data_IF_566708129744
#
_entry.id   IF_566708129744
#
_cell.length_a   1.000
_cell.length_b   1.000
_cell.length_c   1.000
_cell.angle_alpha   90.00
_cell.angle_beta   90.00
_cell.angle_gamma   90.00
#
_symmetry.space_group_name_H-M   'P 1'
#
loop_
_entity.id
_entity.type
_entity.pdbx_description
1 polymer ?
#
# COMPACT_ATOMS: atom_id res chain seq x y z
N UNK A 1 -19.58 -47.89 -44.71
CA UNK A 1 -20.97 -47.24 -44.78
C UNK A 1 -20.09 -45.75 -44.61
N UNK A 2 -21.27 -45.03 -44.89
CA UNK A 2 -21.58 -43.20 -44.77
C UNK A 2 -21.88 -43.20 -42.81
N UNK A 3 -22.56 -44.36 -42.69
CA UNK A 3 -22.79 -44.34 -41.16
C UNK A 3 -21.71 -44.85 -40.13
N UNK A 4 -21.06 -45.59 -40.59
CA UNK A 4 -19.90 -46.10 -39.77
C UNK A 4 -18.74 -45.07 -39.81
N UNK A 5 -18.36 -43.91 -40.99
CA UNK A 5 -17.72 -42.88 -40.89
C UNK A 5 -18.27 -41.67 -40.15
N UNK A 6 -19.77 -41.63 -39.72
CA UNK A 6 -19.94 -40.74 -38.44
C UNK A 6 -20.49 -41.05 -37.44
N UNK A 7 -20.13 -42.74 -37.06
CA UNK A 7 -20.02 -42.75 -35.88
C UNK A 7 -18.48 -42.43 -35.32
N UNK A 8 -17.49 -42.94 -36.13
CA UNK A 8 -15.99 -42.75 -35.78
C UNK A 8 -16.03 -41.59 -35.87
N UNK A 9 -16.39 -40.37 -36.67
CA UNK A 9 -16.25 -38.72 -36.18
C UNK A 9 -16.85 -38.18 -34.79
N UNK A 10 -17.83 -38.99 -34.52
CA UNK A 10 -18.72 -38.57 -33.18
C UNK A 10 -17.64 -39.22 -31.94
N UNK A 11 -17.15 -40.33 -32.19
CA UNK A 11 -16.16 -41.40 -31.44
C UNK A 11 -15.08 -40.12 -30.94
N UNK A 12 -14.44 -39.63 -32.16
CA UNK A 12 -13.37 -38.88 -32.13
C UNK A 12 -13.21 -37.46 -31.48
N UNK A 13 -14.20 -36.83 -31.75
CA UNK A 13 -15.00 -35.45 -31.43
C UNK A 13 -15.10 -36.16 -29.62
N UNK A 14 -16.09 -36.55 -29.19
CA UNK A 14 -15.53 -36.83 -27.56
C UNK A 14 -15.03 -37.18 -26.86
N UNK A 15 -13.75 -37.69 -27.46
CA UNK A 15 -11.90 -38.18 -26.60
C UNK A 15 -11.80 -36.14 -26.71
N UNK A 16 -11.81 -35.73 -28.02
CA UNK A 16 -11.25 -34.46 -28.14
C UNK A 16 -11.47 -33.46 -27.02
N UNK A 17 -13.17 -33.62 -26.53
CA UNK A 17 -14.18 -33.28 -25.67
C UNK A 17 -13.49 -33.21 -24.17
N UNK A 18 -13.29 -34.52 -23.77
CA UNK A 18 -13.12 -35.23 -22.76
C UNK A 18 -11.39 -34.26 -22.77
N UNK A 19 -10.36 -34.34 -23.24
CA UNK A 19 -8.87 -34.30 -23.40
C UNK A 19 -9.23 -32.41 -22.90
N UNK A 20 -9.89 -31.81 -23.90
CA UNK A 20 -10.19 -30.08 -23.52
C UNK A 20 -10.81 -30.31 -22.62
N UNK A 21 -11.53 -30.48 -21.30
CA UNK A 21 -12.45 -30.43 -20.67
C UNK A 21 -11.14 -30.72 -19.19
N UNK A 22 -10.51 -32.10 -19.50
CA UNK A 22 -9.33 -32.20 -18.55
C UNK A 22 -8.22 -31.13 -18.72
N UNK A 23 -7.81 -30.61 -19.91
CA UNK A 23 -6.81 -30.03 -19.98
C UNK A 23 -7.40 -28.11 -19.08
N UNK A 24 -8.49 -28.20 -19.55
CA UNK A 24 -8.88 -26.81 -18.81
C UNK A 24 -8.86 -27.09 -16.93
N UNK A 25 -9.30 -27.70 -16.64
CA UNK A 25 -8.94 -28.14 -14.89
C UNK A 25 -7.72 -28.20 -14.42
N UNK A 26 -6.71 -29.00 -15.20
CA UNK A 26 -5.85 -28.99 -14.88
C UNK A 26 -4.94 -27.31 -14.87
N UNK A 27 -5.26 -26.56 -15.63
CA UNK A 27 -4.87 -25.37 -16.04
C UNK A 27 -5.44 -24.38 -14.93
N UNK A 28 -7.08 -24.85 -14.35
CA UNK A 28 -7.43 -24.18 -13.76
C UNK A 28 -6.62 -24.11 -11.99
N UNK A 29 -6.58 -25.60 -11.48
CA UNK A 29 -5.70 -25.49 -10.84
C UNK A 29 -4.54 -25.36 -10.79
N UNK A 30 -3.56 -25.24 -11.83
CA UNK A 30 -2.27 -24.66 -11.78
C UNK A 30 -2.62 -22.90 -11.61
N UNK A 31 -3.65 -22.13 -12.38
CA UNK A 31 -4.12 -20.79 -11.86
C UNK A 31 -4.47 -20.38 -10.17
N UNK A 32 -4.92 -21.45 -10.04
CA UNK A 32 -5.58 -21.25 -8.22
C UNK A 32 -4.09 -21.27 -7.76
N UNK A 33 -3.09 -22.43 -8.09
CA UNK A 33 -1.78 -22.17 -7.50
C UNK A 33 -1.21 -21.64 -7.25
N UNK A 34 -0.64 -20.67 -8.57
CA UNK A 34 -0.11 -19.58 -8.69
C UNK A 34 -0.78 -18.49 -7.87
N UNK A 35 -2.26 -18.29 -8.09
CA UNK A 35 -3.08 -16.81 -7.13
C UNK A 35 -2.61 -17.18 -5.61
N UNK A 36 -2.67 -17.94 -5.43
CA UNK A 36 -2.03 -18.25 -3.53
C UNK A 36 -1.10 -18.30 -3.32
N UNK A 37 -0.06 -18.74 -4.48
CA UNK A 37 1.62 -18.52 -4.32
C UNK A 37 1.99 -17.00 -4.19
N UNK A 38 1.31 -15.71 -5.43
CA UNK A 38 1.69 -14.91 -5.53
C UNK A 38 1.09 -14.08 -4.06
N UNK A 39 -0.47 -14.79 -3.49
CA UNK A 39 -0.77 -14.00 -1.91
C UNK A 39 -0.22 -13.99 -0.80
N UNK A 40 0.78 -15.27 -1.32
CA UNK A 40 1.55 -15.45 -0.21
C UNK A 40 2.46 -14.61 0.20
N UNK A 41 3.42 -14.37 -0.99
CA UNK A 41 4.21 -13.38 -1.52
C UNK A 41 4.26 -12.41 -0.93
N UNK A 42 2.82 -11.74 -1.42
CA UNK A 42 2.21 -10.55 -0.66
C UNK A 42 1.90 -10.29 0.49
N UNK A 43 1.47 -10.93 1.38
CA UNK A 43 1.22 -10.89 2.79
C UNK A 43 3.01 -11.18 3.72
N UNK A 44 3.39 -12.28 3.11
CA UNK A 44 5.12 -11.92 3.79
C UNK A 44 5.57 -10.72 3.13
N UNK A 45 5.63 -10.29 2.18
CA UNK A 45 6.19 -8.97 2.31
C UNK A 45 5.29 -7.44 2.97
N UNK A 46 4.60 -7.97 3.64
CA UNK A 46 3.01 -6.90 4.29
C UNK A 46 3.70 -7.10 5.02
N UNK A 47 4.19 -7.93 5.92
CA UNK A 47 4.62 -8.28 7.20
C UNK A 47 6.18 -7.94 7.32
N UNK A 48 6.92 -7.39 6.42
CA UNK A 48 8.03 -7.59 6.13
C UNK A 48 8.24 -5.78 6.11
N UNK A 49 7.23 -5.04 5.42
CA UNK A 49 7.42 -3.77 5.93
C UNK A 49 6.88 -3.25 6.73
N UNK A 50 5.97 -3.86 7.83
CA UNK A 50 5.94 -3.07 8.92
C UNK A 50 6.78 -3.81 9.72
N UNK A 51 7.38 -4.84 9.82
CA UNK A 51 8.58 -5.07 11.04
C UNK A 51 9.88 -3.49 10.77
N UNK A 52 9.92 -3.53 9.13
CA UNK A 52 10.81 -2.81 9.07
C UNK A 52 10.61 -1.29 9.34
N UNK A 53 9.23 -0.75 9.37
CA UNK A 53 8.43 0.37 10.03
C UNK A 53 8.75 0.21 11.60
N UNK A 54 8.70 -0.51 11.99
CA UNK A 54 8.69 -0.59 13.81
C UNK A 54 10.39 -0.32 14.26
N UNK A 55 10.98 -1.12 13.60
CA UNK A 55 12.49 -0.72 13.56
C UNK A 55 13.10 0.91 13.62
N UNK A 56 12.34 1.08 12.40
CA UNK A 56 12.95 2.15 11.89
C UNK A 56 12.47 3.38 13.28
N UNK A 57 11.24 3.12 13.50
CA UNK A 57 10.54 3.88 14.71
C UNK A 57 12.02 3.96 16.12
N UNK A 58 12.06 2.59 16.28
CA UNK A 58 12.87 2.21 17.49
C UNK A 58 14.27 3.18 17.48
N UNK A 59 14.91 2.72 16.14
CA UNK A 59 15.98 3.60 15.85
C UNK A 59 16.12 5.00 16.03
N UNK A 60 14.69 6.12 15.16
CA UNK A 60 14.48 7.13 15.82
C UNK A 60 14.44 7.58 17.15
N UNK A 61 13.72 6.92 17.84
CA UNK A 61 13.58 7.33 18.92
C UNK A 61 15.02 7.20 20.13
N UNK A 62 15.73 6.10 20.18
CA UNK A 62 17.20 5.92 19.84
C UNK A 62 17.89 7.43 19.58
N UNK A 63 17.88 7.60 18.52
CA UNK A 63 18.45 8.31 17.99
C UNK A 63 18.58 9.97 18.33
N UNK A 64 16.87 10.19 18.60
CA UNK A 64 16.85 11.02 19.52
C UNK A 64 17.20 11.25 21.04
N UNK A 65 17.35 10.64 21.80
CA UNK A 65 17.66 10.12 22.79
C UNK A 65 19.24 10.51 23.17
N UNK A 66 19.63 9.84 22.09
CA UNK A 66 21.76 9.78 22.36
C UNK A 66 21.60 11.42 21.76
N UNK A 67 20.84 11.58 20.87
CA UNK A 67 20.92 13.41 21.21
C UNK A 67 20.61 14.47 21.97
N UNK A 68 20.00 13.89 22.65
CA UNK A 68 19.52 14.82 24.11
C UNK A 68 20.66 14.57 25.34
N UNK A 69 21.25 13.26 25.62
CA UNK A 69 22.36 12.73 26.30
C UNK A 69 23.43 13.41 25.64
N UNK A 70 23.67 14.01 24.47
CA UNK A 70 25.74 14.74 23.87
C UNK A 70 25.21 16.04 24.37
N UNK A 71 23.78 16.48 24.09
CA UNK A 71 23.68 18.24 24.90
C UNK A 71 23.96 17.82 26.53
N UNK A 72 23.32 17.12 27.07
CA UNK A 72 23.97 17.11 28.47
C UNK A 72 25.04 16.98 28.83
N UNK A 73 25.64 15.62 28.06
CA UNK A 73 27.10 15.76 28.59
C UNK A 73 28.06 16.54 28.27
N UNK A 74 27.29 17.66 27.21
CA UNK A 74 28.39 18.69 26.76
C UNK A 74 28.18 19.94 27.38
N UNK A 75 27.00 20.10 28.28
CA UNK A 75 26.52 21.11 29.27
C UNK A 75 27.41 20.32 31.05
N UNK A 76 27.44 19.14 30.93
CA UNK A 76 28.02 18.80 32.35
C UNK A 76 29.77 18.75 32.59
N UNK A 77 29.81 18.26 31.11
CA UNK A 77 31.49 18.54 31.06
C UNK A 77 31.75 20.15 31.08
N UNK A 78 31.24 20.92 30.53
CA UNK A 78 31.66 22.65 30.48
C UNK A 78 31.81 22.90 32.16
N UNK A 79 30.63 22.62 32.82
CA UNK A 79 30.31 22.91 34.32
C UNK A 79 31.83 22.09 34.96
N UNK A 80 31.63 20.98 34.86
CA UNK A 80 33.06 20.06 35.62
C UNK A 80 34.42 20.74 35.20
N UNK A 81 34.18 21.41 33.75
CA UNK A 81 35.86 22.17 33.87
C UNK A 81 35.73 23.36 34.34
N UNK A 82 34.83 24.25 34.47
CA UNK A 82 34.15 25.29 35.41
C UNK A 82 34.90 25.21 36.73
N UNK A 83 34.25 23.84 37.53
CA UNK A 83 34.52 23.61 38.78
C UNK A 83 35.66 22.88 39.11
N UNK A 84 36.35 22.70 38.24
CA UNK A 84 37.92 22.18 38.41
C UNK A 84 38.86 23.03 38.50
N UNK A 85 38.29 24.39 37.49
CA UNK A 85 39.24 25.38 37.46
C UNK A 85 38.94 26.13 39.14
N UNK A 86 37.84 26.18 39.74
CA UNK A 86 37.81 26.68 40.81
C UNK A 86 38.51 25.84 42.08
N UNK A 87 38.28 24.51 41.76
CA UNK A 87 38.97 24.02 43.06
C UNK A 87 40.74 23.35 42.82
N UNK A 88 41.14 23.86 41.64
CA UNK A 88 42.81 24.24 41.30
C UNK A 88 43.19 25.50 41.97
N UNK A 89 42.00 26.61 41.81
CA UNK A 89 42.97 27.94 42.28
C UNK A 89 42.29 27.78 43.98
N UNK A 90 41.51 27.31 44.66
CA UNK A 90 41.06 26.83 45.86
C UNK A 90 42.42 25.82 46.35
N UNK A 91 42.98 25.00 45.80
CA UNK A 91 44.18 24.21 46.31
C UNK A 91 45.57 24.97 46.31
N UNK A 92 45.54 26.09 45.41
CA UNK A 92 46.74 26.44 45.72
C UNK A 92 47.05 27.71 47.07
N UNK A 93 45.47 27.94 47.17
CA UNK A 93 45.66 29.06 48.14
C UNK A 93 46.16 28.54 49.56
N UNK A 94 45.56 26.86 49.56
CA UNK A 94 45.83 25.92 50.99
C UNK A 94 47.23 25.68 50.83
N UNK A 95 47.67 25.45 50.11
CA UNK A 95 49.45 25.05 50.08
C UNK A 95 50.02 26.34 50.29
N UNK A 96 49.71 27.43 49.76
CA UNK A 96 50.55 28.83 50.72
C UNK A 96 50.14 28.45 52.02
N UNK A 97 48.93 28.50 53.04
CA UNK A 97 48.62 28.10 53.74
C UNK A 97 49.89 26.94 54.94
N UNK A 98 49.68 26.37 54.26
CA UNK A 98 50.16 24.95 54.81
C UNK A 98 51.99 24.98 54.79
N UNK A 99 52.60 26.06 53.66
CA UNK A 99 53.99 26.26 53.60
C UNK A 99 54.47 26.89 54.84
N UNK A 100 53.29 27.93 55.33
CA UNK A 100 53.92 29.04 56.54
C UNK A 100 53.43 28.12 57.89
N UNK A 101 52.87 27.61 57.83
CA UNK A 101 53.02 26.13 59.19
C UNK A 101 53.41 25.63 59.54
N UNK A 102 54.56 24.99 58.17
CA UNK A 102 56.06 24.68 58.74
C UNK A 102 57.03 25.22 58.68
N UNK A 103 57.05 26.33 58.11
CA UNK A 103 58.20 27.49 58.72
C UNK A 103 57.66 28.40 60.26
N UNK A 104 56.80 28.00 60.57
CA UNK A 104 56.36 28.36 61.84
C UNK A 104 56.69 27.26 63.02
N UNK A 105 56.82 25.92 63.15
CA UNK A 105 56.63 25.01 63.25
C UNK A 105 58.52 24.67 63.78
N UNK A 106 59.33 25.67 63.80
CA UNK A 106 60.69 25.19 63.56
C UNK A 106 61.19 23.78 64.57
N UNK A 107 62.18 22.96 63.47
CA UNK A 107 62.38 21.55 63.96
C UNK A 107 63.36 22.01 65.22
N UNK A 108 63.26 20.96 66.49
CA UNK A 108 64.23 20.61 67.21
C UNK A 108 63.46 19.48 67.63
N UNK A 109 64.25 18.57 67.80
CA UNK A 109 63.93 16.83 68.50
C UNK A 109 64.48 16.48 69.98
N UNK A 110 63.58 16.26 70.47
CA UNK A 110 63.75 14.94 71.56
C UNK A 110 62.99 14.31 72.55
N UNK A 111 62.52 13.27 71.65
CA UNK A 111 61.21 12.74 72.64
C UNK A 111 61.97 11.64 73.36
N UNK A 112 61.83 12.00 75.13
CA UNK A 112 62.42 10.97 76.28
C UNK A 112 60.84 10.00 76.30
N UNK A 113 60.62 8.68 76.33
CA UNK A 113 60.07 7.99 76.36
C UNK A 113 60.51 6.40 76.49
N UNK A 114 58.98 5.92 77.18
CA UNK A 114 59.71 4.32 77.14
C UNK A 114 59.62 3.59 76.20
N UNK A 115 59.43 2.60 76.00
CA UNK A 115 59.15 1.81 74.64
C UNK A 115 58.82 2.16 73.42
N UNK A 116 59.72 2.66 72.69
CA UNK A 116 58.81 3.18 70.99
C UNK A 116 58.47 2.39 70.61
N UNK A 117 57.41 2.04 70.28
CA UNK A 117 56.74 1.23 69.26
C UNK A 117 56.49 1.66 68.17
N UNK A 118 56.74 0.90 66.89
CA UNK A 118 55.42 1.49 65.63
C UNK A 118 54.01 2.15 66.03
N UNK A 119 53.67 2.91 64.73
CA UNK A 119 52.10 2.57 64.95
C UNK A 119 51.60 1.44 64.71
N UNK A 120 50.84 1.03 64.95
CA UNK A 120 49.32 -0.08 64.25
C UNK A 120 49.64 -0.21 62.78
N UNK A 121 50.06 -1.20 62.26
CA UNK A 121 49.91 -1.78 61.33
C UNK A 121 48.80 -2.57 61.33
N UNK A 122 47.32 -2.06 60.59
CA UNK A 122 46.28 -2.98 60.31
C UNK A 122 46.21 -3.76 59.12
N UNK A 123 45.38 -4.74 59.41
CA UNK A 123 45.19 -5.89 58.52
C UNK A 123 43.70 -5.58 58.09
N UNK A 124 43.76 -6.07 56.96
CA UNK A 124 42.37 -5.90 55.88
C UNK A 124 40.87 -6.41 57.21
N UNK A 125 39.85 -5.40 57.60
CA UNK A 125 38.79 -6.30 58.26
C UNK A 125 38.22 -7.66 57.84
N UNK A 126 37.83 -8.63 58.63
CA UNK A 126 37.47 -9.89 58.56
C UNK A 126 35.68 -9.37 57.73
N UNK A 127 35.34 -8.64 57.57
CA UNK A 127 34.55 -8.17 56.57
C UNK A 127 33.89 -6.77 56.41
N UNK A 128 33.62 -6.62 55.32
CA UNK A 128 33.51 -5.49 54.62
C UNK A 128 31.67 -4.29 55.13
N UNK A 129 31.23 -5.22 55.99
CA UNK A 129 30.15 -4.49 56.59
C UNK A 129 29.55 -5.78 57.74
N UNK A 130 28.69 -4.64 58.93
CA UNK A 130 27.79 -5.75 59.65
C UNK A 130 28.70 -5.74 61.00
N UNK A 131 27.99 -5.71 62.35
CA UNK A 131 28.17 -5.68 63.53
C UNK A 131 29.40 -7.19 63.48
N UNK A 132 30.31 -6.94 64.57
CA UNK A 132 31.43 -8.30 64.73
C UNK A 132 32.21 -8.00 63.52
N UNK A 133 32.56 -7.75 62.84
CA UNK A 133 33.77 -7.26 62.28
C UNK A 133 35.02 -6.83 62.88
N UNK A 134 36.18 -7.74 62.84
CA UNK A 134 37.72 -7.06 63.69
C UNK A 134 38.35 -7.29 62.37
N UNK A 135 39.46 -6.14 62.74
CA UNK A 135 40.23 -6.03 61.93
C UNK A 135 41.79 -6.61 63.38
N UNK A 136 42.90 -7.47 62.59
CA UNK A 136 43.93 -7.52 63.64
C UNK A 136 44.81 -6.27 63.35
N UNK A 137 45.69 -6.33 64.61
CA UNK A 137 46.83 -5.11 64.44
C UNK A 137 48.02 -5.51 65.03
N UNK A 138 49.28 -5.77 64.27
CA UNK A 138 50.64 -5.66 64.73
C UNK A 138 51.42 -4.78 64.79
N UNK A 139 51.95 -4.18 65.81
CA UNK A 139 52.90 -3.03 65.32
C UNK A 139 54.95 -4.00 66.47
N UNK A 140 55.70 -3.23 65.73
CA UNK A 140 57.24 -3.60 66.37
C UNK A 140 57.45 -2.96 67.48
N UNK A 141 58.78 -3.30 68.08
CA UNK A 141 59.58 -2.46 69.02
C UNK A 141 60.42 -1.93 67.94
N UNK A 142 60.55 -0.41 67.90
CA UNK A 142 61.69 0.66 67.94
C UNK A 142 62.69 0.63 68.26
N UNK A 143 62.77 0.74 69.76
CA UNK A 143 63.37 0.81 70.95
C UNK A 143 63.38 0.30 72.29
N UNK A 144 63.98 -0.68 72.49
CA UNK A 144 63.86 -1.62 73.62
C UNK A 144 64.58 -0.77 74.96
N UNK A 145 63.55 -1.16 76.22
CA UNK A 145 63.67 0.08 77.59
C UNK A 145 65.24 -0.49 78.20
N UNK A 146 65.90 0.67 78.38
CA UNK A 146 66.97 0.88 79.13
C UNK A 146 66.35 0.31 80.65
N UNK A 147 66.75 -1.22 81.01
CA UNK A 147 66.37 -1.26 82.35
C UNK A 147 65.81 -2.76 82.74
N UNK A 148 66.30 -3.80 83.11
CA UNK A 148 65.98 -5.01 83.36
C UNK A 148 64.77 -5.39 84.24
N UNK A 149 63.97 -4.75 83.78
CA UNK A 149 62.21 -5.01 84.07
C UNK A 149 61.28 -4.24 83.72
N UNK A 150 61.19 -3.56 82.74
CA UNK A 150 60.17 -3.00 82.15
C UNK A 150 59.68 -4.07 80.53
N UNK A 151 58.15 -4.03 80.24
CA UNK A 151 57.76 -4.76 79.48
C UNK A 151 57.08 -3.51 78.24
N UNK A 152 57.65 -3.97 77.32
CA UNK A 152 57.14 -3.02 76.03
C UNK A 152 55.79 -3.23 75.88
N UNK A 153 54.84 -2.28 75.30
CA UNK A 153 53.40 -2.49 75.43
C UNK A 153 53.18 -3.10 73.89
N UNK A 154 51.49 -3.95 74.39
CA UNK A 154 51.15 -5.09 73.96
C UNK A 154 51.44 -5.14 72.18
N UNK A 155 51.75 -6.15 71.73
CA UNK A 155 52.73 -5.94 70.05
C UNK A 155 51.48 -6.65 68.89
N UNK A 156 50.57 -6.99 69.75
CA UNK A 156 49.67 -7.35 68.67
C UNK A 156 48.22 -7.01 69.46
N UNK A 157 47.00 -6.86 68.54
CA UNK A 157 45.83 -6.44 69.51
C UNK A 157 44.59 -6.77 68.17
N UNK A 158 43.32 -6.50 68.53
CA UNK A 158 42.25 -6.61 67.76
C UNK A 158 40.87 -5.64 68.40
N UNK A 159 40.86 -4.90 66.92
CA UNK A 159 39.72 -3.64 67.26
C UNK A 159 38.77 -4.61 66.35
N UNK A 160 37.17 -3.35 66.62
CA UNK A 160 36.39 -3.46 65.62
C UNK A 160 36.33 -2.74 64.80
N UNK A 161 35.90 -3.18 63.48
CA UNK A 161 35.66 -1.92 62.21
C UNK A 161 34.78 -2.55 61.32
N UNK A 162 34.50 -1.26 60.57
CA UNK A 162 33.35 -1.90 59.90
C UNK A 162 31.93 -2.18 60.05
N UNK A 163 31.41 -1.75 61.27
CA UNK A 163 30.31 -1.44 62.51
C UNK A 163 29.44 -1.15 61.50
N UNK A 164 29.17 -0.43 60.51
CA UNK A 164 27.94 0.02 59.46
C UNK A 164 26.89 -1.15 58.96
N UNK A 165 25.54 -0.53 58.92
CA UNK A 165 24.88 -2.14 58.75
C UNK A 165 25.59 -2.07 57.19
N UNK A 166 24.77 -3.59 56.54
CA UNK A 166 25.42 -4.06 55.51
C UNK A 166 24.53 -3.45 54.35
N UNK A 167 24.55 -3.49 53.01
CA UNK A 167 23.94 -3.11 52.29
C UNK A 167 22.90 -4.06 51.65
N UNK A 168 21.36 -3.79 51.64
CA UNK A 168 20.45 -4.74 51.63
C UNK A 168 19.47 -4.59 50.50
N UNK A 169 19.36 -5.01 48.92
CA UNK A 169 19.01 -4.70 48.04
C UNK A 169 17.34 -4.71 48.03
N UNK A 170 17.09 -4.13 47.35
CA UNK A 170 15.34 -4.22 47.05
C UNK A 170 15.48 -5.47 46.55
N UNK A 171 13.49 -5.96 46.61
CA UNK A 171 13.36 -6.61 46.31
C UNK A 171 11.62 -6.47 45.79
N UNK A 172 11.60 -6.92 44.42
CA UNK A 172 10.39 -6.71 43.84
C UNK A 172 9.47 -7.95 43.33
N UNK A 173 8.30 -7.80 43.62
CA UNK A 173 7.46 -9.49 42.61
C UNK A 173 7.32 -9.76 41.91
N UNK A 174 7.20 -10.82 41.06
CA UNK A 174 6.88 -11.10 39.57
C UNK A 174 6.00 -9.86 39.18
N UNK A 175 6.26 -9.60 37.58
CA UNK A 175 5.43 -9.23 37.13
C UNK A 175 4.04 -9.88 37.25
N UNK A 176 2.44 -8.65 37.55
CA UNK A 176 1.27 -9.05 37.07
C UNK A 176 0.87 -9.85 35.39
N UNK A 177 -0.15 -10.10 35.46
CA UNK A 177 -0.37 -10.27 34.04
C UNK A 177 -1.01 -9.10 33.03
N UNK A 178 -0.89 -8.87 31.90
CA UNK A 178 -1.05 -7.97 31.21
C UNK A 178 -2.46 -7.27 31.66
N UNK A 179 -2.84 -5.96 30.94
CA UNK A 179 -4.17 -5.64 30.85
C UNK A 179 -4.62 -6.19 29.94
N UNK A 180 -6.35 -5.98 29.77
CA UNK A 180 -6.83 -5.53 28.50
C UNK A 180 -5.96 -4.34 27.98
N UNK A 181 -6.29 -4.57 26.53
CA UNK A 181 -5.97 -3.61 25.73
C UNK A 181 -6.97 -2.24 25.57
N UNK A 182 -6.43 -1.08 25.58
CA UNK A 182 -7.01 0.11 25.87
C UNK A 182 -8.07 0.76 24.44
N UNK A 183 -7.47 -0.05 23.35
CA UNK A 183 -8.37 -0.20 22.06
C UNK A 183 -8.57 -1.52 21.24
N UNK A 184 -9.39 -1.62 20.87
CA UNK A 184 -9.62 -2.85 19.85
C UNK A 184 -8.80 -2.70 18.47
N UNK A 185 -8.70 -1.48 18.12
CA UNK A 185 -7.83 -1.05 16.82
C UNK A 185 -7.29 0.36 16.97
N UNK A 186 -6.39 0.51 16.15
CA UNK A 186 -6.17 1.63 15.84
C UNK A 186 -5.07 2.27 16.70
N UNK A 187 -4.71 1.11 17.19
CA UNK A 187 -3.18 1.26 18.31
C UNK A 187 -3.62 1.54 20.07
N UNK A 188 -3.86 0.48 20.83
CA UNK A 188 -4.17 0.73 22.09
C UNK A 188 -2.92 0.75 23.06
N UNK A 189 -2.63 0.62 24.44
CA UNK A 189 -1.73 0.52 25.31
C UNK A 189 -2.40 -0.76 26.34
N UNK A 190 -1.44 -1.29 26.49
CA UNK A 190 -1.74 -2.31 27.82
C UNK A 190 -0.84 -2.21 29.04
N UNK A 191 -1.36 -2.07 29.96
CA UNK A 191 -0.18 -1.93 30.88
C UNK A 191 -0.10 -3.18 31.75
N UNK A 192 1.12 -3.52 33.07
CA UNK A 192 1.40 -4.91 34.28
C UNK A 192 1.89 -3.69 35.07
N UNK A 193 1.83 -4.41 36.48
CA UNK A 193 2.23 -3.91 37.41
C UNK A 193 3.09 -4.91 38.36
N UNK A 194 4.06 -4.76 39.21
CA UNK A 194 4.66 -5.28 40.16
C UNK A 194 4.91 -4.66 41.72
N UNK A 195 4.98 -5.41 42.35
CA UNK A 195 4.87 -4.79 43.76
C UNK A 195 6.59 -4.61 44.21
N UNK A 196 7.18 -3.82 44.75
CA UNK A 196 8.31 -3.69 45.48
C UNK A 196 8.14 -4.92 47.12
N UNK A 197 8.39 -5.67 47.66
CA UNK A 197 8.22 -6.47 48.36
C UNK A 197 9.26 -6.11 49.29
N UNK A 198 10.19 -5.40 49.47
CA UNK A 198 11.07 -5.08 50.32
C UNK A 198 12.38 -4.02 49.41
N UNK A 199 12.37 -2.55 50.34
CA UNK A 199 13.26 -1.37 49.66
C UNK A 199 14.40 -1.66 50.23
N UNK A 200 15.36 -1.01 49.49
CA UNK A 200 16.71 -1.19 49.51
C UNK A 200 17.22 -0.11 50.87
N UNK A 201 17.84 -0.77 51.25
CA UNK A 201 18.53 -0.07 53.00
C UNK A 201 19.92 0.04 52.70
N UNK A 202 20.02 1.29 53.52
CA UNK A 202 22.07 0.89 54.07
C UNK A 202 22.99 0.96 52.16
N UNK A 203 22.25 1.59 51.59
CA UNK A 203 22.96 1.66 50.21
C UNK A 203 22.91 0.35 48.93
N UNK A 204 22.07 -0.43 49.55
CA UNK A 204 21.62 -1.49 48.58
C UNK A 204 20.97 -1.16 47.22
N UNK A 205 20.90 -2.15 46.42
CA UNK A 205 20.76 -1.58 44.65
C UNK A 205 19.09 -1.02 44.73
N UNK A 206 18.61 -0.04 44.35
CA UNK A 206 17.45 0.48 44.25
C UNK A 206 16.75 -0.77 43.23
N UNK A 207 15.22 -0.16 43.72
CA UNK A 207 14.48 -0.87 42.89
C UNK A 207 14.04 -0.47 41.30
N UNK A 208 13.90 -1.57 40.32
CA UNK A 208 13.52 -1.09 39.37
C UNK A 208 11.64 -0.60 38.81
N UNK A 209 11.75 -0.27 37.70
CA UNK A 209 10.22 0.05 37.22
C UNK A 209 9.01 -0.78 37.80
N UNK A 210 8.16 0.17 38.23
CA UNK A 210 6.62 -0.90 38.63
C UNK A 210 5.64 -1.08 38.47
N UNK A 211 5.85 -0.05 36.86
CA UNK A 211 4.71 0.07 35.86
C UNK A 211 4.96 -0.76 34.63
N UNK A 212 4.99 -1.33 33.65
CA UNK A 212 5.13 -1.39 32.46
C UNK A 212 3.94 -0.94 31.55
N UNK A 213 4.35 -0.61 29.92
CA UNK A 213 3.08 0.01 28.76
C UNK A 213 4.03 -0.53 27.59
N UNK A 214 3.24 -1.23 26.83
CA UNK A 214 3.37 -2.03 25.63
C UNK A 214 2.30 -1.36 24.66
N UNK A 215 2.15 -1.31 23.82
CA UNK A 215 1.21 -1.12 22.54
C UNK A 215 0.79 -2.24 22.16
N UNK A 216 -0.30 -2.33 22.12
CA UNK A 216 -1.29 -3.41 21.33
C UNK A 216 -2.39 -2.77 20.38
N UNK A 217 -3.16 -4.03 19.55
CA UNK A 217 -3.96 -3.42 18.28
C UNK A 217 -3.46 -2.63 17.99
N UNK A 218 -2.55 -2.62 16.96
CA UNK A 218 -1.88 -1.93 16.27
C UNK A 218 -2.47 -1.73 14.80
N UNK A 219 -3.47 -2.78 14.54
CA UNK A 219 -3.88 -2.73 12.94
C UNK A 219 -5.10 -1.82 12.97
N UNK A 220 -4.96 -1.28 11.51
CA UNK A 220 -5.96 0.38 11.75
C UNK A 220 -7.62 -0.54 12.09
N UNK A 221 -8.47 0.74 12.45
CA UNK A 221 -9.81 0.50 12.22
C UNK A 221 -10.63 -0.17 10.61
N UNK A 222 -11.88 -0.86 11.15
CA UNK A 222 -12.76 -0.20 10.24
C UNK A 222 -13.84 0.75 9.50
N UNK A 223 -12.96 0.99 8.61
CA UNK A 223 -13.77 2.50 8.10
C UNK A 223 -14.37 2.23 6.30
N UNK A 224 -15.96 2.77 6.82
CA UNK A 224 -16.33 2.53 5.24
C UNK A 224 -15.82 3.92 4.34
N UNK A 225 -15.76 3.90 2.49
CA UNK A 225 -15.07 4.88 2.21
C UNK A 225 -16.39 5.93 2.33
N UNK A 226 -15.44 7.17 2.25
CA UNK A 226 -16.52 8.69 1.69
C UNK A 226 -16.42 8.93 0.69
N UNK A 227 -17.54 9.65 0.00
CA UNK A 227 -17.58 9.86 -1.47
C UNK A 227 -17.75 11.42 -1.41
N UNK A 228 -16.97 11.86 -2.60
CA UNK A 228 -17.43 12.94 -2.69
C UNK A 228 -18.88 13.65 -3.35
N UNK A 229 -19.35 14.90 -3.37
CA UNK A 229 -20.41 15.24 -3.61
C UNK A 229 -21.27 15.06 -5.71
N UNK A 230 -21.99 14.68 -5.27
CA UNK A 230 -22.49 14.01 -7.14
C UNK A 230 -21.92 15.60 -7.77
N UNK A 231 -21.05 15.13 -8.79
CA UNK A 231 -20.78 15.40 -10.29
C UNK A 231 -22.26 16.18 -11.13
N UNK A 232 -22.07 17.40 -11.88
CA UNK A 232 -22.99 17.93 -12.65
C UNK A 232 -23.54 16.90 -13.49
N UNK A 233 -24.75 16.95 -13.91
CA UNK A 233 -25.73 15.74 -14.94
C UNK A 233 -24.45 16.17 -16.16
N UNK A 234 -24.08 15.53 -16.72
CA UNK A 234 -23.39 15.28 -18.40
C UNK A 234 -24.45 15.75 -19.19
N UNK A 235 -24.22 16.30 -20.67
CA UNK A 235 -24.87 16.07 -21.70
C UNK A 235 -25.58 15.15 -21.59
N UNK A 236 -26.75 15.23 -22.68
CA UNK A 236 -27.48 14.26 -22.68
C UNK A 236 -26.69 13.00 -24.25
N UNK A 237 -26.81 11.66 -23.51
CA UNK A 237 -26.62 10.87 -24.76
C UNK A 237 -26.70 10.71 -26.18
N UNK A 238 -27.97 11.19 -26.05
CA UNK A 238 -29.09 10.80 -27.80
C UNK A 238 -29.41 12.65 -27.88
N UNK A 239 -29.63 12.87 -29.14
CA UNK A 239 -30.82 14.11 -29.45
C UNK A 239 -31.53 13.79 -29.23
N UNK A 240 -32.24 12.62 -29.84
CA UNK A 240 -33.47 12.06 -29.76
C UNK A 240 -33.55 10.66 -29.09
N UNK A 241 -34.98 10.43 -29.42
CA UNK A 241 -35.35 8.89 -29.43
C UNK A 241 -34.68 8.21 -27.23
N UNK A 242 -35.22 8.42 -26.62
CA UNK A 242 -35.18 8.91 -24.61
C UNK A 242 -33.52 8.32 -24.95
N UNK A 243 -32.76 9.28 -24.76
CA UNK A 243 -30.96 9.58 -24.39
C UNK A 243 -31.29 9.32 -22.93
N UNK A 244 -30.34 9.09 -22.40
CA UNK A 244 -29.85 9.32 -20.68
C UNK A 244 -28.14 10.56 -20.62
N UNK A 245 -28.68 11.37 -19.59
CA UNK A 245 -27.65 11.80 -18.92
C UNK A 245 -27.43 11.18 -17.18
N UNK A 246 -25.75 11.11 -16.88
CA UNK A 246 -25.01 10.43 -16.06
C UNK A 246 -25.20 11.68 -15.52
N UNK A 247 -24.51 11.08 -13.60
CA UNK A 247 -24.12 12.09 -12.88
C UNK A 247 -23.27 10.62 -11.97
N UNK A 248 -21.74 11.16 -11.62
CA UNK A 248 -21.35 10.11 -10.68
C UNK A 248 -20.41 10.80 -9.19
N UNK A 249 -20.57 10.04 -8.41
CA UNK A 249 -19.93 10.54 -7.36
C UNK A 249 -18.40 9.29 -6.92
N UNK A 250 -17.09 10.59 -6.92
CA UNK A 250 -16.11 9.79 -7.11
C UNK A 250 -15.83 9.54 -5.08
N UNK A 251 -14.91 8.50 -5.23
CA UNK A 251 -14.50 8.39 -3.83
C UNK A 251 -13.21 9.05 -2.79
N UNK A 252 -13.98 9.90 -2.14
CA UNK A 252 -12.91 11.06 -1.54
C UNK A 252 -11.79 10.27 -0.84
N UNK A 253 -12.54 9.30 0.29
CA UNK A 253 -11.16 8.56 1.09
C UNK A 253 -11.72 7.30 0.48
N UNK A 254 -10.72 6.51 0.90
CA UNK A 254 -10.87 4.84 0.59
C UNK A 254 -11.27 4.16 2.00
N UNK A 255 -12.25 2.46 1.62
CA UNK A 255 -12.31 2.09 3.02
C UNK A 255 -10.86 1.98 3.77
N UNK A 256 -11.01 1.33 5.03
CA UNK A 256 -10.27 0.69 5.74
C UNK A 256 -10.60 -0.29 6.26
N UNK A 257 -9.52 -1.53 6.09
CA UNK A 257 -9.60 -2.84 7.31
C UNK A 257 -11.02 -3.62 6.00
N UNK A 258 -12.20 -3.57 6.82
CA UNK A 258 -13.02 -4.93 6.70
C UNK A 258 -14.36 -3.65 5.70
N UNK A 259 -13.78 -2.39 6.20
CA UNK A 259 -14.80 -1.12 5.24
C UNK A 259 -15.09 -1.70 3.87
N UNK A 260 -16.43 -1.09 4.03
CA UNK A 260 -17.13 -0.95 2.55
C UNK A 260 -17.21 0.21 1.34
N UNK A 261 -16.76 -0.11 -0.02
CA UNK A 261 -17.39 1.10 -1.00
C UNK A 261 -18.30 0.78 -1.41
N UNK A 262 -19.47 1.14 -1.83
CA UNK A 262 -19.64 1.11 -3.43
C UNK A 262 -19.26 0.74 -4.68
N UNK A 263 -19.51 0.02 -5.28
CA UNK A 263 -18.90 0.11 -6.62
C UNK A 263 -19.30 1.36 -7.82
N UNK A 264 -18.52 1.08 -8.57
CA UNK A 264 -18.43 2.24 -9.55
C UNK A 264 -20.35 3.01 -10.30
N UNK A 265 -20.64 1.75 -10.58
CA UNK A 265 -22.30 1.66 -11.45
C UNK A 265 -23.17 1.31 -9.95
N UNK A 266 -22.55 1.31 -8.95
CA UNK A 266 -23.85 1.12 -7.82
C UNK A 266 -24.65 2.42 -7.71
N UNK A 267 -25.96 2.30 -7.35
CA UNK A 267 -26.98 3.66 -7.31
C UNK A 267 -26.68 4.83 -6.59
N UNK A 268 -25.44 4.80 -5.42
CA UNK A 268 -24.96 5.45 -4.59
C UNK A 268 -23.89 6.11 -5.01
N UNK A 269 -23.30 5.79 -6.47
CA UNK A 269 -21.96 6.41 -6.87
C UNK A 269 -22.44 6.52 -8.44
N UNK A 270 -23.64 6.28 -9.12
CA UNK A 270 -23.38 6.52 -10.37
C UNK A 270 -25.43 6.57 -10.69
N UNK A 271 -25.71 7.53 -11.10
CA UNK A 271 -27.49 8.11 -11.16
C UNK A 271 -27.44 8.01 -13.02
N UNK A 272 -28.35 7.49 -13.34
CA UNK A 272 -28.73 8.00 -14.80
C UNK A 272 -30.29 8.26 -15.16
N UNK A 273 -30.74 9.65 -15.77
CA UNK A 273 -32.02 10.00 -16.36
C UNK A 273 -32.17 9.98 -17.65
N UNK A 274 -33.06 9.66 -17.73
CA UNK A 274 -34.29 9.89 -19.43
C UNK A 274 -33.51 11.32 -19.65
N UNK A 275 -33.64 11.69 -21.13
CA UNK A 275 -33.33 12.87 -21.37
C UNK A 275 -33.90 12.59 -22.94
N UNK A 276 -34.15 13.85 -23.83
CA UNK A 276 -34.79 14.43 -24.80
C UNK A 276 -35.62 12.95 -25.85
N UNK A 277 -36.87 12.24 -25.08
CA UNK A 277 -37.72 11.63 -25.15
C UNK A 277 -38.40 11.72 -26.77
N UNK A 278 -38.69 12.90 -27.39
CA UNK A 278 -38.75 12.91 -28.87
C UNK A 278 -38.31 11.96 -29.61
N UNK A 279 -39.45 11.68 -30.83
CA UNK A 279 -38.73 10.41 -31.55
C UNK A 279 -37.87 11.63 -32.61
N UNK A 280 -36.91 11.00 -33.29
CA UNK A 280 -35.74 11.19 -34.49
C UNK A 280 -36.66 11.67 -35.72
N UNK A 281 -36.45 12.55 -36.31
CA UNK A 281 -36.86 12.95 -37.84
C UNK A 281 -36.34 12.22 -38.73
N UNK A 282 -36.62 10.89 -38.84
CA UNK A 282 -36.43 9.80 -40.17
C UNK A 282 -35.90 11.04 -41.34
N UNK A 283 -36.66 12.62 -41.71
CA UNK A 283 -36.15 12.56 -43.25
C UNK A 283 -36.15 14.66 -43.10
N UNK A 284 -35.27 14.84 -43.06
CA UNK A 284 -34.19 14.49 -43.95
C UNK A 284 -32.99 13.93 -43.40
N UNK A 285 -32.07 13.08 -43.75
CA UNK A 285 -31.43 12.34 -42.92
C UNK A 285 -30.40 12.94 -41.68
N UNK A 286 -30.49 13.38 -40.43
CA UNK A 286 -29.77 13.63 -39.53
C UNK A 286 -28.69 13.61 -39.46
N UNK A 287 -27.73 14.34 -39.52
CA UNK A 287 -26.23 14.70 -39.69
C UNK A 287 -25.94 15.20 -38.10
N UNK A 288 -24.82 14.67 -37.48
CA UNK A 288 -24.08 14.69 -36.33
C UNK A 288 -23.37 16.22 -36.75
N UNK A 289 -23.80 16.99 -35.41
CA UNK A 289 -22.71 17.95 -35.63
C UNK A 289 -22.21 18.93 -34.95
N UNK A 290 -21.92 17.60 -33.33
CA UNK A 290 -21.00 17.49 -32.50
C UNK A 290 -19.66 17.37 -32.62
N UNK A 291 -19.14 17.72 -31.42
CA UNK A 291 -17.55 17.52 -30.96
C UNK A 291 -17.59 15.57 -30.55
N UNK A 292 -16.68 15.04 -31.34
CA UNK A 292 -17.12 13.59 -31.50
C UNK A 292 -15.82 12.92 -31.21
N UNK A 293 -14.60 12.09 -31.01
CA UNK A 293 -14.10 11.20 -30.95
C UNK A 293 -14.62 9.43 -30.66
N UNK A 294 -14.76 9.02 -32.06
CA UNK A 294 -15.09 8.18 -32.69
C UNK A 294 -14.12 6.67 -32.67
N UNK A 295 -14.03 5.85 -32.20
CA UNK A 295 -13.42 4.47 -32.41
C UNK A 295 -13.96 3.42 -33.35
N UNK A 296 -13.90 2.76 -34.37
CA UNK A 296 -14.87 1.33 -34.67
C UNK A 296 -13.49 0.28 -34.30
N UNK A 297 -14.35 -0.35 -33.83
CA UNK A 297 -13.20 -1.78 -33.93
C UNK A 297 -13.83 -3.05 -34.46
N UNK A 298 -12.94 -3.23 -35.46
CA UNK A 298 -14.04 -4.74 -36.44
C UNK A 298 -13.35 -5.93 -36.72
N UNK A 299 -14.42 -6.45 -36.42
CA UNK A 299 -13.94 -7.61 -36.20
C UNK A 299 -14.02 -8.78 -37.48
N UNK A 300 -12.28 -9.18 -37.47
CA UNK A 300 -11.59 -9.93 -39.23
C UNK A 300 -11.82 -10.83 -38.60
N UNK A 301 -11.91 -11.65 -37.50
CA UNK A 301 -11.98 -13.28 -37.36
C UNK A 301 -12.29 -13.94 -38.22
N UNK A 302 -12.10 -15.65 -37.95
CA UNK A 302 -12.36 -16.70 -39.19
C UNK A 302 -14.09 -16.61 -38.30
N UNK A 303 -14.43 -16.39 -37.72
CA UNK A 303 -16.11 -16.97 -37.39
C UNK A 303 -16.71 -15.80 -38.15
N UNK A 304 -16.43 -14.67 -38.39
CA UNK A 304 -16.91 -13.17 -38.86
C UNK A 304 -17.32 -13.66 -40.24
N UNK A 305 -15.96 -14.15 -40.86
CA UNK A 305 -15.89 -14.30 -42.15
C UNK A 305 -15.49 -13.20 -42.91
N UNK A 306 -15.43 -13.29 -44.02
CA UNK A 306 -14.62 -12.30 -44.88
C UNK A 306 -15.77 -11.57 -45.56
N UNK A 307 -17.06 -12.25 -45.93
CA UNK A 307 -18.38 -11.21 -46.13
C UNK A 307 -18.73 -10.77 -44.35
N UNK A 308 -18.64 -11.03 -43.29
CA UNK A 308 -19.05 -10.57 -41.84
C UNK A 308 -18.67 -9.34 -41.80
N UNK A 309 -16.88 -9.15 -41.95
CA UNK A 309 -16.01 -8.04 -42.21
C UNK A 309 -16.57 -7.24 -43.41
N UNK A 310 -17.07 -7.75 -44.33
CA UNK A 310 -17.39 -6.55 -45.21
C UNK A 310 -18.41 -5.71 -44.97
N UNK A 311 -19.51 -6.33 -44.31
CA UNK A 311 -20.82 -5.78 -43.75
C UNK A 311 -20.27 -4.64 -42.24
N UNK A 312 -19.46 -5.26 -41.53
CA UNK A 312 -19.18 -4.70 -40.52
C UNK A 312 -18.75 -3.12 -41.12
N UNK A 313 -17.23 -2.89 -41.97
CA UNK A 313 -16.96 -2.08 -42.92
C UNK A 313 -18.29 -1.34 -43.58
N UNK A 314 -18.92 -1.42 -43.95
CA UNK A 314 -20.21 -0.99 -44.91
C UNK A 314 -21.03 -0.39 -43.94
N UNK A 315 -21.51 -1.02 -42.52
CA UNK A 315 -22.11 -0.76 -41.39
C UNK A 315 -21.30 0.82 -40.97
N UNK A 316 -19.72 0.54 -40.42
CA UNK A 316 -19.07 1.79 -39.97
C UNK A 316 -18.81 2.62 -40.93
N UNK A 317 -18.72 2.44 -42.44
CA UNK A 317 -18.91 3.59 -43.32
C UNK A 317 -20.25 4.42 -43.63
N UNK A 318 -21.24 3.37 -43.31
CA UNK A 318 -22.63 4.18 -43.66
C UNK A 318 -23.16 5.17 -41.95
N UNK A 319 -22.75 4.61 -40.83
CA UNK A 319 -22.78 5.43 -39.40
C UNK A 319 -21.31 6.73 -40.08
N UNK A 320 -20.36 6.62 -39.95
CA UNK A 320 -19.32 7.55 -40.30
C UNK A 320 -19.45 8.43 -41.42
N UNK A 321 -20.16 8.09 -42.59
CA UNK A 321 -20.88 9.23 -43.69
C UNK A 321 -21.90 10.49 -43.07
N UNK A 322 -22.50 10.09 -41.88
CA UNK A 322 -23.54 10.94 -40.66
C UNK A 322 -22.82 11.76 -40.33
N UNK A 323 -21.55 11.72 -40.23
CA UNK A 323 -21.62 12.36 -38.70
C UNK A 323 -20.34 13.39 -40.26
N UNK A 324 -20.38 14.83 -39.42
CA UNK A 324 -20.24 15.77 -39.91
C UNK A 324 -18.47 16.01 -39.51
N UNK A 325 -17.38 16.25 -40.27
CA UNK A 325 -16.00 15.93 -39.69
C UNK A 325 -15.44 17.49 -39.97
N UNK A 326 -14.24 17.33 -38.66
CA UNK A 326 -13.75 18.38 -38.38
C UNK A 326 -12.83 18.92 -37.28
N UNK A 327 -12.78 19.64 -36.70
CA UNK A 327 -11.13 19.94 -35.79
C UNK A 327 -12.27 19.84 -34.68
N UNK A 328 -13.39 20.60 -34.94
CA UNK A 328 -14.57 21.14 -33.75
C UNK A 328 -15.87 20.43 -34.00
N UNK A 329 -15.61 18.95 -34.75
CA UNK A 329 -16.89 18.05 -34.98
C UNK A 329 -16.33 16.51 -35.19
N UNK A 330 -16.45 15.75 -35.50
CA UNK A 330 -16.70 14.52 -35.64
C UNK A 330 -14.64 14.01 -36.56
N UNK A 331 -14.36 13.65 -35.36
CA UNK A 331 -13.20 12.99 -35.69
C UNK A 331 -13.29 11.12 -35.65
N UNK A 332 -13.00 10.43 -36.42
CA UNK A 332 -12.97 8.42 -36.72
C UNK A 332 -11.76 8.23 -36.53
N UNK A 333 -11.75 6.56 -36.15
CA UNK A 333 -10.54 5.78 -36.21
C UNK A 333 -10.95 4.63 -36.58
N UNK A 334 -10.19 3.71 -36.42
CA UNK A 334 -10.49 2.19 -37.05
C UNK A 334 -9.65 1.18 -36.47
N UNK A 335 -10.13 0.24 -35.88
CA UNK A 335 -8.81 -0.90 -35.60
C UNK A 335 -9.40 -1.97 -36.00
N UNK A 336 -8.66 -2.98 -36.31
CA UNK A 336 -9.10 -4.19 -36.80
C UNK A 336 -8.59 -5.36 -35.91
N UNK A 337 -9.32 -6.40 -35.57
CA UNK A 337 -8.87 -7.75 -34.92
C UNK A 337 -8.90 -9.00 -35.62
N UNK A 338 -8.14 -10.23 -35.13
CA UNK A 338 -8.53 -11.51 -35.56
C UNK A 338 -7.70 -12.22 -33.73
N UNK A 339 -6.42 -13.02 -33.99
CA UNK A 339 -5.23 -13.33 -32.78
C UNK A 339 -4.79 -11.96 -32.57
N UNK A 340 -4.59 -10.56 -32.95
CA UNK A 340 -3.93 -9.82 -32.70
C UNK A 340 -4.98 -8.52 -33.01
N UNK A 341 -4.90 -6.93 -32.65
CA UNK A 341 -5.23 -6.04 -32.79
C UNK A 341 -4.42 -5.13 -33.51
N UNK A 342 -4.93 -4.24 -35.09
CA UNK A 342 -4.18 -3.55 -35.76
C UNK A 342 -5.09 -2.56 -36.26
N UNK A 343 -3.85 -1.38 -35.82
CA UNK A 343 -4.91 0.23 -36.31
C UNK A 343 -4.83 0.39 -37.83
N UNK A 344 -6.13 0.22 -38.35
CA UNK A 344 -6.24 0.45 -39.55
C UNK A 344 -6.23 2.09 -39.84
N UNK A 345 -6.70 2.87 -39.23
CA UNK A 345 -6.81 4.29 -39.15
C UNK A 345 -6.26 5.14 -37.90
N UNK A 346 -5.63 5.70 -37.95
CA UNK A 346 -5.67 6.74 -37.03
C UNK A 346 -6.52 7.88 -36.51
N UNK A 347 -7.01 8.50 -35.56
CA UNK A 347 -8.46 9.44 -35.81
C UNK A 347 -7.75 10.66 -36.77
N UNK A 348 -8.98 10.64 -37.45
CA UNK A 348 -8.96 11.46 -38.37
C UNK A 348 -10.26 12.48 -38.74
N UNK A 349 -10.39 13.87 -39.55
CA UNK A 349 -10.72 14.63 -39.69
C UNK A 349 -10.88 14.37 -41.55
N UNK A 350 -10.65 13.60 -42.60
CA UNK A 350 -10.62 13.11 -43.56
C UNK A 350 -11.81 12.09 -43.91
N UNK A 351 -12.72 12.02 -43.81
CA UNK A 351 -13.98 11.32 -44.19
C UNK A 351 -13.95 10.57 -45.14
N UNK A 352 -12.89 11.29 -46.52
CA UNK A 352 -12.75 10.44 -47.40
C UNK A 352 -12.02 9.39 -47.46
N UNK A 353 -10.62 9.95 -46.45
CA UNK A 353 -9.37 9.13 -46.64
C UNK A 353 -9.69 7.80 -45.71
N UNK A 354 -10.92 8.35 -44.77
CA UNK A 354 -11.25 7.08 -43.40
C UNK A 354 -11.90 6.13 -44.28
N UNK A 355 -12.74 6.67 -45.52
CA UNK A 355 -13.48 5.70 -45.99
C UNK A 355 -13.38 4.76 -47.27
N UNK A 356 -11.76 5.09 -47.61
CA UNK A 356 -10.95 4.42 -48.48
C UNK A 356 -9.96 3.49 -47.44
N UNK A 357 -9.76 4.03 -46.29
CA UNK A 357 -8.81 3.25 -45.54
C UNK A 357 -9.94 1.90 -44.84
N UNK A 358 -10.81 2.33 -44.44
CA UNK A 358 -12.23 1.14 -43.98
C UNK A 358 -12.49 -0.06 -45.12
N UNK A 359 -12.25 0.22 -46.54
CA UNK A 359 -12.59 -0.43 -47.58
C UNK A 359 -10.96 -1.38 -47.91
N UNK A 360 -9.55 -0.97 -47.37
CA UNK A 360 -8.71 -1.68 -47.54
C UNK A 360 -8.49 -2.95 -46.25
N UNK A 361 -9.50 -2.83 -44.99
CA UNK A 361 -9.02 -3.91 -44.35
C UNK A 361 -9.05 -4.69 -44.53
N UNK A 362 -7.73 -5.35 -44.29
CA UNK A 362 -7.80 -7.14 -44.61
C UNK A 362 -8.41 -8.01 -43.83
N UNK A 363 -9.18 -9.31 -44.35
CA UNK A 363 -9.63 -10.21 -43.30
C UNK A 363 -8.31 -10.86 -43.03
N UNK A 364 -8.10 -11.30 -42.08
CA UNK A 364 -6.82 -11.57 -41.75
C UNK A 364 -6.81 -13.62 -40.76
N UNK A 365 -7.94 -13.54 -40.77
CA UNK A 365 -9.07 -14.71 -40.02
C UNK A 365 -7.93 -14.90 -38.56
N UNK A 366 -8.34 -16.17 -37.92
CA UNK A 366 -8.18 -16.13 -36.58
C UNK A 366 -9.35 -15.88 -35.59
N UNK A 367 -8.64 -16.13 -34.01
CA UNK A 367 -9.40 -15.99 -32.79
C UNK A 367 -10.05 -14.52 -32.41
N UNK A 368 -10.99 -14.34 -31.58
CA UNK A 368 -11.82 -12.76 -32.04
C UNK A 368 -10.88 -12.19 -30.35
N UNK A 369 -9.86 -11.71 -30.32
CA UNK A 369 -9.06 -11.06 -29.17
C UNK A 369 -9.46 -9.49 -29.25
N UNK A 370 -10.60 -9.49 -29.08
CA UNK A 370 -11.34 -8.08 -28.86
C UNK A 370 -10.80 -7.44 -27.36
N UNK A 371 -10.24 -7.91 -26.51
CA UNK A 371 -9.97 -7.07 -25.66
C UNK A 371 -8.40 -6.42 -25.88
N UNK A 372 -7.70 -6.94 -26.57
CA UNK A 372 -6.83 -5.74 -27.22
C UNK A 372 -7.15 -4.92 -28.46
N UNK A 373 -7.90 -5.41 -28.87
CA UNK A 373 -8.96 -4.55 -29.26
C UNK A 373 -9.26 -3.26 -29.04
N UNK A 374 -9.87 -3.18 -27.92
CA UNK A 374 -10.25 -2.04 -27.09
C UNK A 374 -9.59 -1.46 -26.13
N UNK A 375 -8.00 -1.91 -25.76
CA UNK A 375 -6.96 -1.52 -25.34
C UNK A 375 -6.32 -0.54 -26.29
N UNK A 376 -5.99 -0.60 -28.20
CA UNK A 376 -5.28 -0.62 -28.65
C UNK A 376 -6.34 0.63 -29.17
N UNK A 377 -7.89 0.58 -29.25
CA UNK A 377 -8.69 1.52 -29.58
C UNK A 377 -8.53 3.04 -28.53
N UNK A 378 -8.32 2.54 -27.18
CA UNK A 378 -7.71 3.23 -26.05
C UNK A 378 -6.50 4.37 -26.11
N UNK A 379 -5.79 3.79 -26.82
CA UNK A 379 -4.11 3.84 -26.89
C UNK A 379 -4.47 5.42 -27.75
N UNK A 380 -5.12 4.81 -29.10
CA UNK A 380 -5.53 5.79 -30.31
C UNK A 380 -6.25 7.18 -29.53
N UNK A 381 -7.16 7.19 -28.83
CA UNK A 381 -7.79 8.16 -28.35
C UNK A 381 -6.79 8.90 -27.40
N UNK A 382 -5.97 8.34 -26.70
CA UNK A 382 -5.44 8.62 -25.80
C UNK A 382 -4.07 9.86 -26.49
N UNK A 383 -3.51 8.79 -27.71
CA UNK A 383 -2.26 9.98 -28.62
C UNK A 383 -3.30 10.61 -29.91
N UNK A 384 -4.70 10.28 -29.76
CA UNK A 384 -4.79 11.59 -31.11
C UNK A 384 -6.56 12.10 -30.57
N UNK A 385 -7.03 11.70 -29.50
CA UNK A 385 -8.12 12.63 -29.07
C UNK A 385 -8.17 13.73 -28.53
N UNK A 386 -9.15 14.66 -28.60
CA UNK A 386 -9.37 15.81 -28.19
C UNK A 386 -9.87 15.80 -26.67
N UNK A 387 -8.81 16.61 -26.03
CA UNK A 387 -9.09 16.81 -24.46
C UNK A 387 -10.40 17.51 -24.10
N UNK A 388 -11.16 16.59 -23.33
CA UNK A 388 -12.45 16.87 -22.92
C UNK A 388 -13.62 16.93 -23.90
N UNK A 389 -13.62 16.19 -24.84
CA UNK A 389 -14.09 15.73 -25.91
C UNK A 389 -14.76 14.32 -25.87
N UNK A 390 -15.86 14.49 -25.93
CA UNK A 390 -16.89 13.02 -25.95
C UNK A 390 -16.07 12.30 -26.68
N UNK A 391 -16.02 11.03 -26.55
CA UNK A 391 -14.73 9.87 -27.08
C UNK A 391 -15.80 8.69 -26.80
N UNK A 392 -15.91 7.51 -27.59
CA UNK A 392 -16.54 6.37 -27.84
C UNK A 392 -16.08 5.57 -28.83
N UNK A 393 -16.05 4.39 -28.53
CA UNK A 393 -16.05 3.25 -28.78
C UNK A 393 -16.64 2.25 -29.20
N UNK A 394 -17.39 1.64 -30.78
CA UNK A 394 -17.79 0.98 -31.12
C UNK A 394 -17.50 -0.39 -31.34
N UNK A 395 -17.64 -1.29 -30.80
CA UNK A 395 -16.51 -2.74 -31.19
C UNK A 395 -18.01 -3.65 -31.80
N UNK A 396 -17.86 -4.32 -33.21
CA UNK A 396 -18.78 -4.75 -34.11
C UNK A 396 -18.05 -6.79 -33.57
N UNK A 397 -18.88 -7.29 -33.17
CA UNK A 397 -18.34 -8.90 -33.31
C UNK A 397 -19.43 -9.53 -33.40
N UNK A 398 -19.22 -11.05 -33.61
CA UNK A 398 -19.77 -12.14 -33.17
C UNK A 398 -19.29 -13.22 -32.09
N UNK A 399 -18.34 -13.19 -32.10
CA UNK A 399 -17.75 -14.04 -30.76
C UNK A 399 -17.28 -13.54 -29.56
N UNK A 400 -17.20 -13.86 -28.55
CA UNK A 400 -16.75 -14.04 -27.66
C UNK A 400 -14.99 -13.97 -27.87
N UNK A 401 -14.57 -13.03 -26.83
CA UNK A 401 -13.06 -12.40 -26.63
C UNK A 401 -12.68 -14.15 -26.37
N UNK A 402 -11.46 -13.96 -26.94
CA UNK A 402 -9.90 -14.79 -26.67
C UNK A 402 -9.69 -15.05 -24.98
N UNK A 403 -9.86 -13.73 -24.16
CA UNK A 403 -10.02 -13.59 -22.95
C UNK A 403 -11.13 -12.42 -22.11
N UNK A 404 -11.56 -13.13 -21.68
CA UNK A 404 -12.74 -12.13 -20.79
C UNK A 404 -12.55 -10.91 -19.69
N UNK A 405 -11.06 -11.73 -19.11
CA UNK A 405 -10.06 -10.89 -18.32
C UNK A 405 -9.47 -9.68 -19.12
N UNK A 406 -9.06 -9.99 -20.32
CA UNK A 406 -8.68 -8.91 -20.28
C UNK A 406 -9.91 -7.88 -21.55
N UNK A 407 -10.47 -8.53 -21.70
CA UNK A 407 -11.98 -7.67 -22.57
C UNK A 407 -12.51 -6.64 -21.22
N UNK A 408 -12.81 -7.36 -20.29
CA UNK A 408 -13.32 -6.97 -18.91
C UNK A 408 -12.71 -5.80 -18.54
N UNK A 409 -11.22 -5.84 -18.52
CA UNK A 409 -9.87 -4.75 -17.98
C UNK A 409 -10.09 -3.65 -19.08
N UNK A 410 -9.62 -4.03 -19.93
CA UNK A 410 -9.61 -2.92 -21.18
C UNK A 410 -11.09 -2.32 -21.26
N UNK A 411 -12.27 -2.80 -21.07
CA UNK A 411 -13.13 -1.89 -21.27
C UNK A 411 -13.32 -1.52 -20.29
N UNK A 412 -13.11 -1.61 -18.72
CA UNK A 412 -12.93 -1.04 -17.26
C UNK A 412 -12.13 -0.24 -17.59
N UNK A 413 -10.94 0.14 -17.96
CA UNK A 413 -10.30 1.00 -18.63
C UNK A 413 -10.84 2.68 -19.18
N UNK A 414 -11.05 1.86 -20.25
CA UNK A 414 -11.94 2.79 -21.38
C UNK A 414 -12.93 3.75 -20.81
N UNK A 415 -13.74 3.09 -19.65
CA UNK A 415 -14.93 4.00 -19.13
C UNK A 415 -14.71 4.79 -17.86
N UNK A 416 -13.67 4.07 -17.16
CA UNK A 416 -12.69 4.94 -16.38
C UNK A 416 -12.11 6.37 -16.75
N UNK A 417 -11.78 6.29 -18.23
CA UNK A 417 -10.81 7.46 -18.87
C UNK A 417 -12.26 7.99 -19.11
N UNK A 418 -13.66 7.93 -18.89
CA UNK A 418 -14.52 8.68 -19.49
C UNK A 418 -15.50 8.56 -21.09
N UNK A 419 -14.53 7.40 -21.56
CA UNK A 419 -15.03 6.75 -23.11
C UNK A 419 -16.25 5.75 -23.11
N UNK A 420 -16.67 6.46 -23.87
CA UNK A 420 -18.23 5.25 -24.09
C UNK A 420 -17.70 4.05 -24.68
N UNK A 421 -18.22 2.89 -24.24
CA UNK A 421 -18.15 1.56 -25.38
C UNK A 421 -19.39 0.98 -25.24
N UNK A 422 -19.42 0.41 -26.66
CA UNK A 422 -21.15 0.33 -27.38
C UNK A 422 -20.31 -1.01 -27.85
N UNK A 423 -21.37 -2.25 -27.79
CA UNK A 423 -20.85 -3.45 -28.35
C UNK A 423 -22.59 -3.41 -29.64
N UNK A 424 -21.57 -3.57 -30.32
CA UNK A 424 -22.78 -4.21 -31.83
C UNK A 424 -22.57 -6.03 -31.97
N UNK A 425 -23.44 -6.71 -31.57
CA UNK A 425 -23.33 -8.26 -31.08
C UNK A 425 -24.47 -8.32 -32.32
N UNK A 426 -23.31 -9.75 -33.18
CA UNK A 426 -24.03 -10.20 -34.65
C UNK A 426 -24.43 -11.54 -34.38
N UNK A 427 -25.33 -11.64 -34.50
CA UNK A 427 -25.54 -13.64 -34.32
C UNK A 427 -26.27 -13.95 -33.31
N UNK A 428 -26.32 -15.08 -33.19
CA UNK A 428 -26.45 -16.02 -31.72
C UNK A 428 -25.08 -16.29 -31.18
N UNK A 429 -24.08 -15.98 -31.12
CA UNK A 429 -22.85 -16.59 -30.33
C UNK A 429 -22.62 -15.41 -29.05
N UNK A 430 -23.35 -14.46 -28.91
CA UNK A 430 -23.31 -13.06 -27.64
C UNK A 430 -24.77 -13.25 -26.96
N UNK A 431 -25.08 -13.44 -25.79
CA UNK A 431 -26.12 -12.55 -25.29
C UNK A 431 -25.74 -11.23 -24.88
N UNK A 432 -26.77 -10.40 -24.75
CA UNK A 432 -26.33 -9.00 -24.06
C UNK A 432 -26.60 -9.17 -22.69
N UNK A 433 -26.32 -10.29 -21.99
CA UNK A 433 -25.94 -10.61 -20.31
C UNK A 433 -24.48 -10.92 -20.27
N UNK A 434 -23.74 -11.51 -21.39
CA UNK A 434 -22.08 -11.76 -21.40
C UNK A 434 -21.53 -10.35 -21.53
N UNK A 435 -21.97 -9.38 -22.58
CA UNK A 435 -21.29 -7.96 -22.81
C UNK A 435 -21.90 -6.77 -21.79
N UNK A 436 -22.70 -7.12 -21.10
CA UNK A 436 -23.40 -6.37 -20.01
C UNK A 436 -22.38 -5.42 -18.91
N UNK A 437 -21.55 -6.12 -18.42
CA UNK A 437 -20.51 -5.77 -17.51
C UNK A 437 -19.32 -5.29 -18.20
N UNK A 438 -18.91 -5.32 -19.24
CA UNK A 438 -18.35 -4.78 -20.54
C UNK A 438 -18.69 -3.16 -20.97
N UNK A 439 -19.93 -2.83 -21.60
CA UNK A 439 -20.34 -1.94 -22.55
C UNK A 439 -20.54 -0.97 -20.96
N UNK A 440 -20.69 0.42 -21.70
CA UNK A 440 -20.86 1.11 -21.15
C UNK A 440 -22.36 1.46 -20.12
N UNK A 441 -22.76 2.11 -19.03
CA UNK A 441 -24.27 1.90 -18.74
C UNK A 441 -25.02 3.10 -18.95
N UNK A 442 -26.16 3.03 -19.55
CA UNK A 442 -27.52 1.86 -19.78
C UNK A 442 -26.94 0.46 -20.79
N UNK A 443 -27.55 -0.27 -20.57
CA UNK A 443 -26.85 -1.40 -21.63
C UNK A 443 -27.54 -1.45 -22.30
N UNK A 444 -29.20 -0.85 -22.76
CA UNK A 444 -29.83 -0.59 -23.50
C UNK A 444 -29.48 0.15 -24.49
N UNK A 445 -28.93 1.57 -24.66
CA UNK A 445 -28.23 2.19 -25.29
C UNK A 445 -26.64 2.34 -26.39
N UNK A 446 -26.10 1.12 -25.34
CA UNK A 446 -24.63 0.28 -25.46
C UNK A 446 -24.67 -1.04 -25.68
N UNK A 447 -25.98 -1.32 -25.95
CA UNK A 447 -25.34 -3.16 -26.75
C UNK A 447 -26.68 -3.48 -28.20
N UNK A 448 -26.30 -2.95 -29.26
CA UNK A 448 -26.69 -2.99 -30.44
C UNK A 448 -26.95 -4.68 -30.13
N UNK A 449 -28.20 -5.45 -30.63
CA UNK A 449 -27.69 -6.82 -31.00
C UNK A 449 -28.86 -6.43 -32.65
N UNK A 450 -27.99 -7.43 -33.11
CA UNK A 450 -28.37 -7.96 -34.85
C UNK A 450 -28.81 -9.36 -35.15
N UNK A 451 -29.62 -9.73 -35.85
CA UNK A 451 -29.33 -11.44 -35.72
C UNK A 451 -28.57 -11.95 -37.19
N UNK A 452 -27.93 -11.04 -37.78
CA UNK A 452 -27.16 -11.18 -38.84
C UNK A 452 -26.52 -10.09 -39.52
N UNK A 453 -25.41 -10.26 -40.12
CA UNK A 453 -24.24 -9.23 -40.55
C UNK A 453 -25.18 -8.79 -41.76
N UNK A 454 -25.83 -9.53 -42.62
CA UNK A 454 -27.08 -8.82 -43.61
C UNK A 454 -27.73 -7.88 -42.41
N UNK A 455 -27.91 -8.04 -42.10
CA UNK A 455 -29.07 -7.39 -40.99
C UNK A 455 -28.57 -5.72 -40.77
N UNK A 456 -27.54 -5.32 -40.14
CA UNK A 456 -26.29 -4.14 -40.05
C UNK A 456 -26.38 -3.20 -41.19
N UNK A 457 -26.97 -3.73 -42.91
CA UNK A 457 -27.21 -2.89 -43.81
C UNK A 457 -28.49 -1.88 -43.52
N UNK A 458 -29.53 -2.36 -42.89
CA UNK A 458 -30.68 -2.01 -42.78
C UNK A 458 -30.33 -0.45 -42.34
N UNK A 459 -31.30 0.42 -42.72
CA UNK A 459 -31.56 2.11 -42.30
C UNK A 459 -31.45 2.27 -41.39
N UNK A 460 -32.47 1.44 -40.55
CA UNK A 460 -33.08 1.47 -39.16
C UNK A 460 -32.32 0.90 -38.25
N UNK A 461 -31.33 0.13 -38.10
CA UNK A 461 -30.13 0.22 -37.35
C UNK A 461 -28.84 1.19 -37.45
N UNK A 462 -28.35 1.09 -38.87
CA UNK A 462 -27.83 2.92 -38.94
C UNK A 462 -28.16 3.33 -38.26
N UNK A 463 -29.25 3.76 -38.39
CA UNK A 463 -30.47 5.40 -37.62
C UNK A 463 -30.24 4.72 -35.78
N UNK A 464 -30.56 3.99 -35.81
CA UNK A 464 -30.43 3.35 -34.46
C UNK A 464 -29.22 3.67 -33.60
N UNK A 465 -28.23 2.99 -34.18
CA UNK A 465 -27.15 3.14 -33.73
C UNK A 465 -26.23 4.80 -33.80
N UNK A 466 -26.52 5.53 -34.80
CA UNK A 466 -26.19 6.74 -34.65
C UNK A 466 -26.85 7.84 -34.06
N UNK A 467 -28.31 7.92 -33.24
CA UNK A 467 -28.79 8.56 -32.45
C UNK A 467 -28.30 7.82 -31.58
N UNK A 468 -27.79 6.73 -31.15
CA UNK A 468 -27.07 6.72 -29.74
C UNK A 468 -25.92 7.07 -29.82
N UNK A 469 -25.05 7.28 -30.97
CA UNK A 469 -23.54 8.10 -30.46
C UNK A 469 -23.88 9.77 -30.88
N UNK A 470 -24.73 10.24 -31.34
CA UNK A 470 -24.79 11.22 -31.65
C UNK A 470 -25.63 12.52 -30.55
N UNK A 471 -24.75 13.23 -29.97
CA UNK A 471 -25.86 13.86 -28.74
C UNK A 471 -26.57 15.21 -29.18
N UNK A 472 -26.08 15.99 -30.56
CA UNK A 472 -26.78 17.41 -31.35
C UNK A 472 -26.85 16.95 -32.44
N UNK A 473 -27.93 17.32 -33.13
CA UNK A 473 -27.91 17.34 -34.51
C UNK A 473 -28.37 18.94 -35.17
#
# INVERSE_FOLDING_TARGET
TFEGNVEDLGSELKIRAADEEEHCRNSQEAYNSQIQSLKRQADTGNVELVNALAEKSIVEAARQERRVQLVRMSRDAKHGLEECRRELTALSTTMCSARRLRNDLGGTGAFLGDCEVTDWILEPCSKTCGKGSTQNMTRRVVSAPSGANRRCPALTGSRSCNDRPCPVNGLMSRWGPWSQCSRACGGGTRTRSRAVLREPQHGGLPTGETLQERICNAQPCDADCTLFPWSNWSACSKACNSGHRVRRRAVRQVALGEGKCPAADAPERYQAEACHQQVCAGTPAMRCNSTLDLVFALDSSGSAGSSGLQAAVAFAKAVSARLDFGERLGMVGAVHFADTATEAQALTVDGIALQTQLDSIPWTRGKTNSGEALALAGQILERDGRPGVRSAVVLITDGMPLSSFIASTAAKRLRASGVRVLFVLVGSGLSKQAVRSWASQPAAENILKVQSYAALGNETKVTELFADLCPDF
#
